data_IF_444527715867
#
_entry.id   IF_444527715867
#
_cell.length_a   1.000
_cell.length_b   1.000
_cell.length_c   1.000
_cell.angle_alpha   90.00
_cell.angle_beta   90.00
_cell.angle_gamma   90.00
#
_symmetry.space_group_name_H-M   'P 1'
#
loop_
_entity.id
_entity.type
_entity.pdbx_description
1 polymer ?
#
# COMPACT_ATOMS: atom_id res chain seq x y z
N UNK A 1 15.84 28.16 2.25
CA UNK A 1 16.34 27.39 3.59
C UNK A 1 15.57 26.67 4.16
N UNK A 2 15.03 25.47 3.81
CA UNK A 2 13.69 24.41 4.23
C UNK A 2 14.32 23.29 3.86
N UNK A 3 15.41 23.03 3.98
CA UNK A 3 15.94 21.45 3.93
C UNK A 3 17.11 20.62 5.28
N UNK A 4 16.42 21.47 6.12
CA UNK A 4 16.93 20.89 7.25
C UNK A 4 15.70 20.94 8.90
N UNK A 5 15.72 19.90 9.72
CA UNK A 5 15.26 19.70 10.34
C UNK A 5 13.92 18.45 10.72
N UNK A 6 14.08 17.76 10.08
CA UNK A 6 13.40 16.24 10.61
C UNK A 6 14.16 14.50 10.30
N UNK A 7 14.75 15.10 11.56
CA UNK A 7 15.97 13.47 11.59
C UNK A 7 14.80 12.44 12.22
N UNK A 8 14.72 11.61 11.51
CA UNK A 8 13.71 10.56 12.13
C UNK A 8 13.93 9.54 13.04
N UNK A 9 13.27 9.81 14.45
CA UNK A 9 14.03 9.04 15.53
C UNK A 9 13.71 7.91 15.40
N UNK A 10 14.73 6.91 16.21
CA UNK A 10 14.53 5.27 16.10
C UNK A 10 13.29 4.35 15.66
N UNK A 11 12.49 4.79 16.59
CA UNK A 11 11.24 4.69 16.57
C UNK A 11 10.53 4.72 15.16
N UNK A 12 10.59 5.95 14.75
CA UNK A 12 10.21 6.68 13.16
C UNK A 12 10.61 5.67 12.63
N UNK A 13 11.75 4.82 12.37
CA UNK A 13 12.39 4.48 11.03
C UNK A 13 11.98 2.86 11.31
N UNK A 14 11.87 2.32 12.66
CA UNK A 14 10.99 1.49 12.70
C UNK A 14 9.56 0.75 12.14
N UNK A 15 9.01 2.10 12.69
CA UNK A 15 7.85 1.74 12.10
C UNK A 15 7.78 2.03 10.45
N UNK A 16 8.21 2.79 10.14
CA UNK A 16 8.78 3.29 8.30
C UNK A 16 9.42 1.66 7.86
N UNK A 17 10.30 0.72 8.24
CA UNK A 17 10.78 -0.35 7.80
C UNK A 17 9.49 -1.50 7.90
N UNK A 18 8.47 -1.78 9.10
CA UNK A 18 7.37 -2.39 8.86
C UNK A 18 6.25 -2.04 8.13
N UNK A 19 6.15 -0.51 7.83
CA UNK A 19 5.33 -0.14 6.99
C UNK A 19 5.82 -0.63 5.48
N UNK A 20 7.24 -0.41 5.36
CA UNK A 20 7.75 -0.89 3.76
C UNK A 20 7.35 -2.36 3.99
N UNK A 21 7.87 -3.50 5.34
CA UNK A 21 7.44 -4.78 4.95
C UNK A 21 6.19 -5.31 4.63
N UNK A 22 5.23 -4.05 4.41
CA UNK A 22 3.77 -4.72 4.21
C UNK A 22 3.75 -4.79 2.16
N UNK A 23 3.52 -5.77 2.18
CA UNK A 23 3.41 -6.18 0.29
C UNK A 23 2.77 -4.96 -0.25
N UNK A 24 1.40 -4.84 0.91
CA UNK A 24 0.23 -4.39 0.15
C UNK A 24 0.42 -2.42 0.13
N UNK A 25 1.76 -1.90 0.99
CA UNK A 25 1.86 -0.85 0.90
C UNK A 25 3.23 -0.25 0.29
N UNK A 26 3.57 0.56 -0.85
CA UNK A 26 4.47 0.90 -1.58
C UNK A 26 4.78 2.40 -0.13
N UNK A 27 5.54 2.05 0.18
CA UNK A 27 6.38 3.88 0.58
C UNK A 27 7.90 4.41 -0.08
N UNK A 28 7.78 5.38 -0.43
CA UNK A 28 8.25 6.11 -0.80
C UNK A 28 9.61 6.43 0.05
N UNK A 29 10.93 7.24 -0.30
CA UNK A 29 11.53 7.51 0.54
C UNK A 29 11.66 8.84 1.30
N UNK A 30 10.61 9.61 0.60
CA UNK A 30 10.10 10.75 0.91
C UNK A 30 8.73 10.94 1.97
N UNK A 31 8.43 9.32 2.25
CA UNK A 31 7.16 9.31 3.12
C UNK A 31 5.78 9.26 2.50
N UNK A 32 6.14 9.28 1.19
CA UNK A 32 4.49 9.03 0.32
C UNK A 32 4.45 7.39 0.43
N UNK A 33 2.82 7.45 0.86
CA UNK A 33 2.29 6.19 0.82
C UNK A 33 1.99 6.23 0.05
N UNK A 34 1.66 4.93 -0.76
CA UNK A 34 0.53 4.47 -2.18
C UNK A 34 -0.07 2.76 -2.33
N UNK A 35 -1.15 2.62 -2.07
CA UNK A 35 -1.29 1.36 -2.25
C UNK A 35 -0.48 0.30 -3.57
N UNK A 36 0.49 -0.79 -3.38
CA UNK A 36 1.06 -1.52 -4.42
C UNK A 36 -0.26 -2.50 -5.02
N UNK A 37 -1.13 -1.29 -6.47
CA UNK A 37 -1.69 -2.37 -6.83
C UNK A 37 -1.43 -3.41 -7.50
N UNK A 38 -0.29 -4.11 -7.91
CA UNK A 38 -0.24 -5.15 -8.54
C UNK A 38 -0.67 -6.16 -7.61
N UNK A 39 -0.23 -6.09 -6.48
CA UNK A 39 -0.34 -7.18 -5.26
C UNK A 39 -1.42 -7.58 -5.38
N UNK A 40 -2.13 -6.57 -4.98
CA UNK A 40 -3.75 -6.42 -4.89
C UNK A 40 -4.34 -7.56 -6.09
N UNK A 41 -4.24 -6.62 -7.17
CA UNK A 41 -4.29 -7.52 -8.47
C UNK A 41 -4.14 -8.53 -8.46
N UNK A 42 -2.82 -9.24 -8.20
CA UNK A 42 -2.13 -10.25 -8.30
C UNK A 42 -3.19 -11.45 -7.57
N UNK A 43 -3.63 -10.59 -6.44
CA UNK A 43 -4.38 -11.89 -5.05
C UNK A 43 -5.43 -12.70 -5.82
N UNK A 44 -5.86 -13.81 -5.48
CA UNK A 44 -6.50 -14.63 -5.87
C UNK A 44 -7.88 -14.37 -5.19
N UNK A 45 -7.75 -14.13 -3.89
CA UNK A 45 -9.30 -14.05 -3.19
C UNK A 45 -9.75 -12.90 -4.19
N UNK A 46 -9.03 -11.35 -4.61
CA UNK A 46 -9.28 -9.74 -4.93
C UNK A 46 -9.81 -10.23 -6.03
N UNK A 47 -9.45 -11.34 -7.19
CA UNK A 47 -10.11 -11.80 -8.60
C UNK A 47 -10.93 -12.22 -8.47
N UNK A 48 -11.30 -12.92 -7.37
CA UNK A 48 -12.34 -14.42 -7.01
C UNK A 48 -13.75 -13.08 -7.14
N UNK A 49 -13.73 -12.34 -5.79
CA UNK A 49 -14.47 -11.51 -5.41
C UNK A 49 -14.79 -10.39 -6.50
N UNK A 50 -14.02 -9.77 -7.78
CA UNK A 50 -14.14 -8.69 -8.44
C UNK A 50 -14.85 -9.50 -9.48
N UNK A 51 -14.67 -11.27 -10.02
CA UNK A 51 -15.48 -11.85 -10.48
C UNK A 51 -17.20 -11.72 -10.23
N UNK A 52 -17.29 -11.89 -8.96
CA UNK A 52 -18.80 -12.45 -7.99
C UNK A 52 -19.15 -10.50 -8.14
N UNK A 53 -18.55 -9.81 -8.29
CA UNK A 53 -19.27 -8.64 -8.17
C UNK A 53 -19.59 -8.02 -9.58
N UNK A 54 -18.92 -7.87 -10.54
CA UNK A 54 -18.88 -8.18 -11.79
C UNK A 54 -20.30 -8.75 -12.53
N UNK A 55 -20.63 -10.06 -12.23
CA UNK A 55 -21.76 -10.92 -12.31
C UNK A 55 -23.33 -10.03 -11.41
N UNK A 56 -22.89 -9.88 -10.33
CA UNK A 56 -24.17 -9.14 -10.17
C UNK A 56 -24.24 -7.42 -10.53
N UNK A 57 -23.83 -6.95 -11.10
CA UNK A 57 -24.04 -5.20 -11.40
C UNK A 57 -24.00 -6.02 -12.75
N UNK A 58 -23.69 -7.17 -13.75
CA UNK A 58 -24.46 -7.18 -15.22
C UNK A 58 -25.65 -7.94 -14.77
N UNK A 59 -25.94 -8.53 -13.96
CA UNK A 59 -27.52 -9.08 -13.81
C UNK A 59 -28.22 -8.45 -12.59
N UNK A 60 -28.30 -6.92 -12.78
CA UNK A 60 -28.17 -6.36 -11.85
C UNK A 60 -29.55 -5.31 -12.79
#
# INVERSE_FOLDING_TARGET
MLGLLFKTSKREKEILDSLRELRTLRVSDRGGMSIDSREILTSELFIEASKKAKKIVANG
#
